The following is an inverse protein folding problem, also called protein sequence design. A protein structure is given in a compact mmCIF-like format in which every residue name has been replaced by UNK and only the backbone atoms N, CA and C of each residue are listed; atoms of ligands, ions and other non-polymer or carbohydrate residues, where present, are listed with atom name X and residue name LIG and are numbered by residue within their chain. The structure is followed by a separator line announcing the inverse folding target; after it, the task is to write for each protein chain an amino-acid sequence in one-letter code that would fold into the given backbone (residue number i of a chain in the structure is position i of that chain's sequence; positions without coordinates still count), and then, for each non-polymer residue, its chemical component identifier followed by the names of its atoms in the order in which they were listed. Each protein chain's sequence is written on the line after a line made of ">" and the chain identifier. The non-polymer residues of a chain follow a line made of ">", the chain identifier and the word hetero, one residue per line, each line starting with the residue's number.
data_IF_111041295954
#
_entry.id   IF_111041295954
#
_cell.length_a   1.000
_cell.length_b   1.000
_cell.length_c   1.000
_cell.angle_alpha   90.00
_cell.angle_beta   90.00
_cell.angle_gamma   90.00
#
_symmetry.space_group_name_H-M   'P 1'
#
loop_
_entity.id
_entity.type
_entity.pdbx_description
1 polymer ?
#
# COMPACT_ATOMS: atom_id res chain seq x y z
N UNK A 1 -33.35 17.93 15.19
CA UNK A 1 -32.57 17.01 14.33
C UNK A 1 -32.62 16.09 13.72
N UNK A 2 -32.52 16.34 12.44
CA UNK A 2 -32.93 14.64 11.90
C UNK A 2 -31.59 14.24 11.58
N UNK A 3 -32.12 13.10 11.65
CA UNK A 3 -30.95 11.84 11.36
C UNK A 3 -31.57 11.45 10.06
N UNK A 4 -30.84 12.36 9.03
CA UNK A 4 -30.81 11.52 7.19
C UNK A 4 -29.92 10.18 7.46
N UNK A 5 -31.06 9.20 7.79
CA UNK A 5 -31.14 7.69 7.13
C UNK A 5 -30.10 7.51 5.99
N UNK A 6 -28.50 7.28 6.04
CA UNK A 6 -27.71 7.30 5.15
C UNK A 6 -28.54 5.75 4.37
N UNK A 7 -28.46 6.13 2.97
CA UNK A 7 -29.18 5.02 2.18
C UNK A 7 -28.01 3.92 2.11
N UNK A 8 -28.10 3.09 2.64
CA UNK A 8 -27.98 1.71 2.15
C UNK A 8 -27.00 1.25 1.36
N UNK A 9 -26.16 2.01 0.91
CA UNK A 9 -24.98 2.00 -0.19
C UNK A 9 -24.47 0.20 0.00
N UNK A 10 -24.75 -0.72 -0.88
CA UNK A 10 -24.73 -2.40 -0.73
C UNK A 10 -23.06 -2.79 -0.39
N UNK A 11 -22.35 -2.06 0.11
CA UNK A 11 -20.88 -2.59 1.21
C UNK A 11 -21.09 -3.70 1.67
N UNK A 12 -20.10 -4.18 2.33
CA UNK A 12 -19.65 -5.34 2.90
C UNK A 12 -20.01 -4.86 4.50
N UNK A 13 -20.78 -6.01 5.30
CA UNK A 13 -20.63 -5.39 7.19
C UNK A 13 -19.05 -4.85 7.23
N UNK A 14 -18.52 -4.63 8.11
CA UNK A 14 -17.38 -3.93 8.47
C UNK A 14 -16.62 -5.41 9.19
N UNK A 15 -17.64 -6.39 10.05
CA UNK A 15 -17.33 -7.50 10.63
C UNK A 15 -16.39 -8.70 9.27
N UNK A 16 -17.56 -8.57 8.68
CA UNK A 16 -17.39 -9.58 7.29
C UNK A 16 -15.96 -9.03 6.91
N UNK A 17 -15.83 -8.32 6.50
CA UNK A 17 -14.70 -7.07 5.76
C UNK A 17 -13.40 -7.32 6.47
N UNK A 18 -13.44 -7.45 7.52
CA UNK A 18 -12.37 -7.38 8.69
C UNK A 18 -11.68 -8.76 9.04
N UNK A 19 -13.00 -10.17 8.57
CA UNK A 19 -12.56 -11.31 8.93
C UNK A 19 -12.17 -11.97 7.25
N UNK A 20 -12.09 -11.38 6.52
CA UNK A 20 -12.08 -11.73 5.18
C UNK A 20 -10.41 -11.12 5.38
N UNK A 21 -10.16 -10.08 5.65
CA UNK A 21 -9.19 -9.22 5.44
C UNK A 21 -7.52 -10.04 6.40
N UNK A 22 -8.56 -10.74 7.61
CA UNK A 22 -7.71 -11.41 8.74
C UNK A 22 -7.14 -12.53 8.00
N UNK A 23 -7.89 -12.81 7.63
CA UNK A 23 -8.14 -14.79 6.60
C UNK A 23 -7.35 -14.32 5.30
N UNK A 24 -6.70 -12.81 4.77
CA UNK A 24 -6.37 -12.73 3.59
C UNK A 24 -4.71 -12.57 4.06
N UNK A 25 -4.17 -11.78 5.90
CA UNK A 25 -3.22 -11.64 6.16
C UNK A 25 -2.96 -12.80 6.92
N UNK A 26 -3.30 -13.92 7.41
CA UNK A 26 -2.87 -15.10 7.38
C UNK A 26 -2.20 -15.82 6.71
N UNK A 27 -3.01 -16.19 5.57
CA UNK A 27 -2.44 -16.82 4.13
C UNK A 27 -1.41 -16.05 4.23
N UNK A 28 -1.03 -14.82 3.73
CA UNK A 28 -0.01 -13.77 3.96
C UNK A 28 1.36 -14.48 4.44
N UNK A 29 1.55 -14.74 5.49
CA UNK A 29 2.26 -15.17 6.79
C UNK A 29 2.57 -16.93 5.95
N UNK A 30 1.64 -17.60 5.64
CA UNK A 30 2.22 -19.01 5.71
C UNK A 30 2.92 -19.38 4.09
N UNK A 31 2.13 -18.61 3.21
CA UNK A 31 2.19 -18.50 1.80
C UNK A 31 3.89 -17.66 1.39
N UNK A 32 3.97 -16.76 2.09
CA UNK A 32 4.98 -15.75 1.85
C UNK A 32 5.77 -15.78 2.59
N UNK A 33 5.93 -15.98 4.23
CA UNK A 33 6.81 -16.22 5.18
C UNK A 33 6.70 -14.58 5.59
N UNK A 34 5.95 -13.75 5.39
CA UNK A 34 5.66 -12.36 5.80
C UNK A 34 4.30 -12.11 5.47
N UNK A 35 4.17 -10.68 6.26
CA UNK A 35 2.72 -10.46 6.04
C UNK A 35 2.19 -9.32 4.96
N UNK A 36 1.63 -8.28 4.82
CA UNK A 36 1.10 -7.55 3.82
C UNK A 36 1.65 -5.79 3.90
N UNK A 37 2.50 -5.39 2.68
CA UNK A 37 3.54 -4.45 2.54
C UNK A 37 3.28 -3.62 1.41
N UNK A 38 3.23 -2.25 1.33
CA UNK A 38 3.26 -1.48 0.17
C UNK A 38 4.10 -1.16 0.18
N UNK A 39 4.69 -0.09 0.88
CA UNK A 39 5.90 0.74 1.07
C UNK A 39 6.80 -0.53 0.77
N UNK A 40 7.45 -1.20 1.31
CA UNK A 40 8.14 -2.14 0.40
C UNK A 40 8.63 -2.35 -1.01
N UNK A 41 7.23 -2.58 -2.14
CA UNK A 41 7.11 -2.72 -3.37
C UNK A 41 7.92 -1.64 -3.87
N UNK A 42 7.48 -0.41 -3.96
CA UNK A 42 7.95 0.67 -4.41
C UNK A 42 9.49 1.20 -4.08
N UNK A 43 9.82 0.66 -2.89
CA UNK A 43 11.67 0.79 -3.01
C UNK A 43 12.21 -0.25 -3.50
N UNK A 44 11.50 -1.29 -3.70
CA UNK A 44 12.29 -2.58 -4.59
C UNK A 44 12.01 -2.00 -6.50
N UNK A 45 10.65 -2.07 -6.86
CA UNK A 45 10.59 -1.35 -8.14
C UNK A 45 11.76 -0.09 -8.29
N UNK A 46 11.80 1.12 -7.25
CA UNK A 46 12.52 1.95 -7.56
C UNK A 46 14.40 1.69 -8.06
N UNK A 47 14.47 0.67 -6.84
CA UNK A 47 15.84 0.56 -6.83
C UNK A 47 16.35 -0.18 -7.87
N UNK A 48 15.44 -1.56 -8.29
CA UNK A 48 15.34 -2.27 -9.70
C UNK A 48 15.64 -1.29 -11.04
N UNK A 49 14.74 -0.34 -10.99
CA UNK A 49 14.52 0.42 -12.39
C UNK A 49 15.89 1.58 -12.19
N UNK A 50 17.05 2.08 -11.04
CA UNK A 50 18.25 2.67 -11.30
C UNK A 50 19.09 1.52 -11.76
N UNK A 51 19.16 0.30 -10.69
CA UNK A 51 19.88 -0.65 -11.13
C UNK A 51 19.68 -1.10 -13.05
N UNK A 52 18.91 -1.08 -13.34
CA UNK A 52 18.64 -1.38 -14.95
C UNK A 52 19.72 -0.39 -15.77
N UNK A 53 19.96 0.91 -15.00
CA UNK A 53 20.79 2.40 -15.55
C UNK A 53 21.82 2.31 -14.89
N UNK A 54 22.05 2.32 -13.78
CA UNK A 54 23.41 2.16 -13.32
C UNK A 54 23.59 0.54 -12.36
N UNK A 55 24.45 -0.19 -12.86
CA UNK A 55 24.50 -1.65 -12.13
C UNK A 55 25.49 -1.16 -10.95
N UNK A 56 25.90 -0.30 -10.66
CA UNK A 56 26.61 -0.03 -9.14
C UNK A 56 26.03 0.34 -7.84
N UNK A 57 24.99 0.90 -8.94
CA UNK A 57 23.65 0.85 -7.55
C UNK A 57 23.78 -0.15 -6.68
N UNK A 58 23.94 -1.72 -6.62
CA UNK A 58 24.09 -2.89 -6.14
C UNK A 58 24.58 -2.95 -5.11
N UNK A 59 26.04 -2.17 -5.06
CA UNK A 59 26.92 -1.59 -4.01
C UNK A 59 26.40 -1.13 -3.41
N UNK A 60 25.06 0.66 -2.94
CA UNK A 60 24.85 1.14 -2.62
C UNK A 60 24.57 -0.04 -1.29
N UNK A 61 24.62 1.05 -0.24
CA UNK A 61 24.13 0.53 1.17
C UNK A 61 22.78 0.22 1.57
N UNK A 62 21.88 1.18 0.90
CA UNK A 62 20.51 1.53 0.67
C UNK A 62 19.84 0.15 0.14
N UNK A 63 19.93 0.41 -1.53
CA UNK A 63 19.36 -0.06 -2.49
C UNK A 63 19.81 -1.41 -2.79
N UNK A 64 21.39 -1.52 -2.66
CA UNK A 64 21.59 -3.42 -2.75
C UNK A 64 20.95 -3.98 -1.68
N UNK A 65 20.59 -3.54 -0.70
CA UNK A 65 20.10 -4.45 0.08
C UNK A 65 18.33 -5.28 -0.12
N UNK A 66 17.41 -4.33 -1.36
CA UNK A 66 16.88 -4.91 -2.66
C UNK A 66 17.07 -5.96 -3.46
N UNK A 67 18.42 -5.16 -3.90
CA UNK A 67 19.07 -6.32 -4.90
C UNK A 67 19.64 -7.44 -4.92
N UNK A 68 20.19 -7.68 -3.48
CA UNK A 68 20.99 -9.22 -2.77
C UNK A 68 19.58 -10.04 -2.93
N UNK A 69 18.47 -10.14 -3.05
CA UNK A 69 17.59 -11.50 -3.73
C UNK A 69 17.17 -11.98 -5.10
N UNK A 70 18.29 -11.33 -6.23
CA UNK A 70 18.00 -11.39 -7.39
C UNK A 70 16.78 -10.66 -7.71
N UNK A 71 15.94 -10.75 -8.93
CA UNK A 71 15.06 -9.53 -9.82
C UNK A 71 14.17 -9.08 -8.02
N UNK A 72 14.51 -8.15 -8.16
CA UNK A 72 13.52 -7.19 -6.97
C UNK A 72 12.15 -7.04 -7.17
N UNK A 73 11.99 -7.44 -8.69
CA UNK A 73 10.07 -7.68 -8.95
C UNK A 73 10.06 -8.50 -8.80
N UNK A 74 10.02 -9.55 -8.50
CA UNK A 74 9.80 -11.00 -8.19
C UNK A 74 9.65 -10.63 -6.48
N UNK A 75 9.78 -9.81 -5.70
CA UNK A 75 9.77 -10.09 -4.38
C UNK A 75 8.15 -10.06 -4.04
N UNK A 76 7.72 -11.21 -2.66
CA UNK A 76 6.62 -11.03 -2.52
C UNK A 76 5.79 -9.48 -2.24
N UNK A 77 6.15 -8.40 -1.94
CA UNK A 77 5.50 -7.65 -1.74
C UNK A 77 5.33 -6.67 -3.23
N UNK A 78 6.11 -6.72 -3.88
CA UNK A 78 5.54 -6.70 -5.51
C UNK A 78 4.44 -6.97 -6.05
N UNK A 79 4.50 -8.34 -5.89
CA UNK A 79 3.15 -9.35 -6.45
C UNK A 79 2.44 -9.12 -5.51
N UNK A 80 2.33 -9.05 -4.54
CA UNK A 80 1.21 -8.80 -4.00
C UNK A 80 0.46 -7.21 -4.13
N UNK A 81 1.46 -6.03 -4.15
CA UNK A 81 1.01 -4.61 -4.63
C UNK A 81 0.31 -4.72 -6.26
N UNK A 82 1.11 -5.29 -7.34
CA UNK A 82 0.37 -5.96 -8.44
C UNK A 82 -1.07 -6.99 -8.13
N UNK A 83 -1.42 -7.66 -7.33
CA UNK A 83 -2.65 -8.36 -6.95
C UNK A 83 -3.57 -7.59 -6.32
N UNK A 84 -3.00 -6.69 -5.32
CA UNK A 84 -3.87 -5.49 -4.69
C UNK A 84 -4.70 -4.44 -6.15
N UNK A 85 -3.42 -4.03 -6.87
CA UNK A 85 -4.19 -3.09 -7.69
C UNK A 85 -5.36 -4.41 -8.64
N UNK A 86 -4.92 -5.01 -9.26
CA UNK A 86 -5.87 -5.44 -10.03
C UNK A 86 -7.04 -6.23 -9.41
N UNK A 87 -6.92 -6.82 -8.21
CA UNK A 87 -8.22 -7.19 -7.61
C UNK A 87 -9.29 -5.80 -7.31
N UNK A 88 -8.52 -4.68 -6.95
CA UNK A 88 -9.37 -3.57 -6.70
C UNK A 88 -9.92 -2.76 -7.98
N UNK A 89 -9.07 -3.23 -9.24
CA UNK A 89 -10.15 -2.81 -10.55
C UNK A 89 -10.67 -3.33 -10.64
N UNK A 90 -10.42 -5.01 -10.70
CA UNK A 90 -11.65 -5.55 -11.23
C UNK A 90 -13.36 -5.58 -10.34
N UNK A 91 -12.39 -5.24 -8.82
CA UNK A 91 -13.91 -5.25 -8.00
C UNK A 91 -14.55 -3.91 -8.75
N UNK A 92 -13.77 -2.63 -8.73
CA UNK A 92 -14.19 -1.55 -8.98
C UNK A 92 -14.92 -1.67 -10.90
N UNK A 93 -14.61 -2.53 -11.18
CA UNK A 93 -15.40 -2.37 -12.91
C UNK A 93 -16.83 -3.78 -12.53
N UNK A 94 -16.20 -4.70 -11.47
CA UNK A 94 -17.87 -5.50 -11.16
C UNK A 94 -19.20 -4.66 -10.36
N UNK A 95 -18.38 -3.75 -9.71
CA UNK A 95 -19.00 -3.12 -8.89
C UNK A 95 -19.66 -1.40 -10.03
N UNK A 96 -19.28 -1.50 -11.37
CA UNK A 96 -19.29 -0.89 -12.43
C UNK A 96 -19.31 0.83 -11.63
N UNK A 97 -18.39 1.27 -10.75
CA UNK A 97 -18.16 2.24 -9.74
C UNK A 97 -16.94 3.00 -9.79
N UNK A 98 -15.85 2.57 -11.58
CA UNK A 98 -14.94 3.30 -12.05
C UNK A 98 -15.57 5.11 -12.32
N UNK A 99 -14.97 5.49 -11.91
CA UNK A 99 -15.11 7.14 -11.97
C UNK A 99 -13.71 7.70 -12.31
N UNK A 100 -13.01 8.30 -13.83
CA UNK A 100 -11.99 8.93 -14.04
C UNK A 100 -12.11 10.36 -13.27
N UNK A 101 -11.81 10.54 -11.78
CA UNK A 101 -11.94 11.78 -11.38
C UNK A 101 -10.70 12.27 -10.62
N UNK A 102 -10.60 13.81 -10.32
CA UNK A 102 -9.28 14.33 -9.13
C UNK A 102 -10.35 14.51 -8.14
N UNK A 103 -10.69 14.02 -7.02
CA UNK A 103 -11.02 14.00 -6.26
C UNK A 103 -10.70 15.70 -4.89
N UNK A 104 -11.36 16.38 -5.21
CA UNK A 104 -11.44 18.01 -4.83
C UNK A 104 -12.48 18.43 -4.36
N UNK A 105 -12.34 19.79 -3.79
CA UNK A 105 -13.80 20.69 -3.33
C UNK A 105 -14.13 21.36 -4.36
N UNK A 106 -15.07 21.91 -4.53
CA UNK A 106 -15.86 22.83 -5.56
C UNK A 106 -14.77 24.30 -5.36
N UNK A 107 -14.37 24.03 -6.91
CA UNK A 107 -13.89 25.23 -6.39
C UNK A 107 -12.09 25.90 -6.24
N UNK A 108 -11.67 24.59 -5.87
CA UNK A 108 -10.24 23.87 -5.71
C UNK A 108 -9.48 23.79 -6.56
N UNK A 109 -8.33 24.51 -6.94
CA UNK A 109 -7.54 24.26 -8.10
C UNK A 109 -7.03 23.13 -8.30
N UNK A 110 -7.15 22.15 -9.35
CA UNK A 110 -6.51 20.73 -9.84
C UNK A 110 -5.38 21.16 -9.80
N UNK A 111 -4.23 21.97 -10.47
CA UNK A 111 -3.06 22.34 -9.92
C UNK A 111 -2.68 21.94 -8.93
N UNK A 112 -3.36 23.07 -7.57
CA UNK A 112 -2.75 23.22 -5.90
C UNK A 112 -3.00 20.82 -5.93
N UNK A 113 -4.29 20.61 -5.48
CA UNK A 113 -4.76 19.31 -5.47
C UNK A 113 -3.48 18.45 -5.68
N UNK A 114 -3.26 17.89 -7.17
CA UNK A 114 -1.97 17.16 -7.67
C UNK A 114 -0.71 17.87 -6.91
N UNK A 115 -0.55 18.93 -6.67
CA UNK A 115 0.62 19.46 -6.05
C UNK A 115 0.80 19.14 -4.45
N UNK A 116 -0.25 19.76 -3.95
CA UNK A 116 -0.50 18.65 -2.51
C UNK A 116 -0.23 17.12 -2.79
N UNK A 117 -0.85 16.36 -3.82
CA UNK A 117 -0.60 14.88 -3.43
C UNK A 117 0.20 14.70 -3.77
N UNK A 118 1.43 14.84 -4.59
CA UNK A 118 2.40 14.80 -4.73
C UNK A 118 3.10 14.98 -3.40
N UNK A 119 3.48 16.05 -3.02
CA UNK A 119 4.25 16.46 -2.00
C UNK A 119 3.72 15.52 -0.64
N UNK A 120 2.68 15.54 -0.47
CA UNK A 120 2.16 14.42 0.66
C UNK A 120 2.54 12.85 0.34
N UNK A 121 3.25 12.74 -0.99
CA UNK A 121 3.15 11.38 -1.13
C UNK A 121 5.07 11.10 -0.83
N UNK A 122 5.87 12.23 -1.37
CA UNK A 122 7.20 12.38 -0.70
C UNK A 122 7.31 12.24 0.89
N UNK A 123 6.26 12.95 1.13
CA UNK A 123 6.65 13.18 3.15
C UNK A 123 6.22 11.57 3.79
N UNK A 124 4.94 10.71 2.44
CA UNK A 124 4.98 9.43 3.25
C UNK A 124 6.05 8.38 2.75
N UNK A 125 7.07 8.71 1.31
CA UNK A 125 7.95 8.08 1.12
C UNK A 125 8.89 7.95 2.19
N UNK A 126 9.24 9.54 2.80
CA UNK A 126 10.19 9.27 3.75
C UNK A 126 10.02 8.87 4.65
N UNK A 127 8.47 8.88 5.83
CA UNK A 127 7.87 8.65 6.69
C UNK A 127 7.54 7.39 7.00
N UNK A 128 7.36 6.37 5.94
CA UNK A 128 7.75 5.14 5.74
C UNK A 128 8.62 4.24 5.97
N UNK A 129 10.01 5.25 6.18
CA UNK A 129 11.49 4.06 6.46
C UNK A 129 11.48 4.70 8.08
N UNK A 130 11.13 6.30 8.33
CA UNK A 130 11.41 6.27 9.74
C UNK A 130 10.58 5.43 10.47
N UNK A 131 8.99 4.86 9.86
CA UNK A 131 8.32 4.50 10.98
C UNK A 131 8.31 2.85 11.03
N UNK A 132 9.54 2.42 10.28
CA UNK A 132 9.89 1.09 9.24
C UNK A 132 8.75 0.27 8.84
N UNK A 133 7.44 0.97 8.43
CA UNK A 133 6.55 0.60 7.93
C UNK A 133 5.43 1.45 6.96
N UNK A 134 4.54 1.01 6.42
CA UNK A 134 3.66 1.72 5.82
C UNK A 134 1.65 1.23 6.81
N UNK A 135 1.32 2.08 6.42
CA UNK A 135 -0.10 1.54 7.71
C UNK A 135 -0.74 0.00 7.51
N UNK A 136 -0.32 -0.53 6.31
CA UNK A 136 -0.38 -2.15 6.40
C UNK A 136 0.37 -3.14 6.68
N UNK A 137 1.55 -2.56 7.19
CA UNK A 137 2.50 -3.21 7.66
C UNK A 137 2.74 -3.11 8.88
N UNK A 138 2.62 -1.77 9.99
CA UNK A 138 2.45 -1.76 11.14
C UNK A 138 0.91 -1.63 11.70
N UNK A 139 0.08 -1.20 11.25
CA UNK A 139 -1.38 -1.31 11.92
C UNK A 139 -2.03 -2.73 11.47
N UNK A 140 -1.73 -3.20 10.48
CA UNK A 140 -2.26 -4.53 10.17
C UNK A 140 -1.21 -6.01 10.80
N UNK A 141 -0.07 -5.93 9.94
CA UNK A 141 0.63 -7.18 10.16
C UNK A 141 1.16 -7.03 11.99
N UNK A 142 2.13 -5.39 12.02
CA UNK A 142 2.38 -5.26 13.04
C UNK A 142 1.65 -5.24 14.89
N UNK A 143 0.34 -4.88 14.61
CA UNK A 143 -0.64 -5.31 15.20
C UNK A 143 -1.05 -6.78 15.56
N UNK A 144 -1.28 -7.63 14.35
CA UNK A 144 -1.49 -9.10 14.63
C UNK A 144 -0.50 -9.76 15.32
N UNK A 145 0.93 -9.25 14.74
CA UNK A 145 1.92 -9.75 15.62
C UNK A 145 2.38 -9.57 17.16
N UNK A 146 1.53 -8.85 17.31
CA UNK A 146 1.47 -7.54 19.15
C UNK A 146 2.70 -6.84 18.76
N UNK A 147 3.36 -6.52 17.72
CA UNK A 147 4.53 -5.91 17.93
C UNK A 147 3.98 -4.66 18.49
N UNK A 148 5.16 -4.03 20.11
CA UNK A 148 5.11 -3.24 20.45
C UNK A 148 5.48 -1.61 20.10
N UNK A 149 6.54 -1.62 18.73
CA UNK A 149 6.61 -0.69 17.80
C UNK A 149 5.45 -0.26 17.23
N UNK A 150 4.85 -1.29 16.46
CA UNK A 150 3.28 -0.81 15.69
C UNK A 150 2.09 -0.45 16.70
N UNK A 151 1.89 -0.70 17.85
CA UNK A 151 1.17 0.10 18.92
C UNK A 151 1.38 0.88 19.54
N UNK A 152 2.18 1.87 19.05
CA UNK A 152 3.12 2.96 19.21
C UNK A 152 2.95 4.09 17.93
N UNK A 153 2.66 2.87 16.42
CA UNK A 153 2.71 4.04 15.70
C UNK A 153 1.65 4.69 15.03
#
# INVERSE_FOLDING_TARGET
>A
MEFTVMKSNNYWPPVLAGIILGIALFVSFIVAGQGMGASGAFARTAAQGVFTVDPAMAQNAYAGKYLKSGNALLNWTVIEVAGIFIGGLLSALLARRIKPEITRAEGYSVAKRLGFAFLGGILVAAATRLARGCTSGQALDGAATFSVGAWIF
#
